data_IF_781920052886
#
_entry.id   IF_781920052886
#
_cell.length_a   1.000
_cell.length_b   1.000
_cell.length_c   1.000
_cell.angle_alpha   90.00
_cell.angle_beta   90.00
_cell.angle_gamma   90.00
#
_symmetry.space_group_name_H-M   'P 1'
#
loop_
_entity.id
_entity.type
_entity.pdbx_description
1 polymer ?
#
# COMPACT_ATOMS: atom_id res chain seq x y z
N UNK A 1 -2.20 15.43 12.97
CA UNK A 1 -2.83 15.90 12.39
C UNK A 1 -3.40 16.23 11.16
N UNK A 2 -2.04 15.35 10.19
CA UNK A 2 -2.47 15.42 8.63
C UNK A 2 -2.43 14.38 8.02
N UNK A 3 -3.07 13.20 8.80
CA UNK A 3 -3.19 11.98 8.81
C UNK A 3 -4.99 11.51 8.65
N UNK A 4 -5.16 10.89 7.34
CA UNK A 4 -6.74 10.48 7.13
C UNK A 4 -6.38 8.66 7.10
N UNK A 5 -7.65 7.76 7.63
CA UNK A 5 -7.48 6.71 7.15
C UNK A 5 -8.46 6.79 6.43
N UNK A 6 -8.88 5.80 5.25
CA UNK A 6 -9.82 5.60 4.26
C UNK A 6 -9.84 4.28 4.56
N UNK A 7 -10.76 3.29 5.33
CA UNK A 7 -11.26 1.98 5.56
C UNK A 7 -12.04 1.84 4.64
N UNK A 8 -11.78 1.25 3.52
CA UNK A 8 -12.75 0.28 2.67
C UNK A 8 -12.57 -1.53 3.22
N UNK A 9 -13.86 -1.73 3.83
CA UNK A 9 -14.61 -3.57 4.89
C UNK A 9 -14.59 -3.76 4.06
N UNK A 10 -14.96 -4.85 3.44
CA UNK A 10 -15.41 -5.78 2.40
C UNK A 10 -15.97 -6.60 3.27
N UNK A 11 -17.13 -7.14 3.43
CA UNK A 11 -18.29 -8.35 4.16
C UNK A 11 -17.97 -8.24 5.88
N UNK A 12 -17.87 -7.24 6.31
CA UNK A 12 -17.06 -6.95 7.31
C UNK A 12 -18.23 -7.75 8.68
N UNK A 13 -17.52 -8.64 9.73
CA UNK A 13 -18.50 -9.09 10.56
C UNK A 13 -18.95 -7.95 11.71
N UNK A 14 -20.03 -8.06 12.33
CA UNK A 14 -20.26 -7.06 13.71
C UNK A 14 -19.16 -7.17 14.60
N UNK A 15 -18.56 -7.66 14.82
CA UNK A 15 -17.21 -7.53 15.55
C UNK A 15 -16.28 -6.37 15.35
N UNK A 16 -15.83 -6.76 13.84
CA UNK A 16 -15.17 -5.91 13.33
C UNK A 16 -15.77 -4.27 13.02
N UNK A 17 -16.86 -3.97 12.59
CA UNK A 17 -17.54 -3.09 12.76
C UNK A 17 -17.38 -2.27 13.66
N UNK A 18 -17.93 -2.88 15.01
CA UNK A 18 -17.77 -2.50 16.06
C UNK A 18 -16.66 -2.24 16.43
N UNK A 19 -15.23 -2.49 16.42
CA UNK A 19 -13.95 -2.47 16.65
C UNK A 19 -13.80 -1.06 15.76
N UNK A 20 -13.88 -0.93 14.83
CA UNK A 20 -13.85 0.66 14.06
C UNK A 20 -14.87 1.50 15.05
N UNK A 21 -15.85 1.28 15.12
CA UNK A 21 -16.50 2.02 15.63
C UNK A 21 -16.26 2.54 17.00
N UNK A 22 -15.39 2.16 17.96
CA UNK A 22 -14.57 2.56 19.07
C UNK A 22 -13.45 3.42 19.01
N UNK A 23 -12.94 2.98 17.77
CA UNK A 23 -11.56 3.66 17.02
C UNK A 23 -12.38 5.27 16.43
N UNK A 24 -13.46 5.05 16.29
CA UNK A 24 -14.07 6.21 15.54
C UNK A 24 -14.25 7.43 16.85
N UNK A 25 -14.75 6.97 17.72
CA UNK A 25 -15.10 7.37 18.81
C UNK A 25 -13.78 8.38 19.52
N UNK A 26 -12.74 7.49 19.33
CA UNK A 26 -11.24 8.13 19.95
C UNK A 26 -10.69 9.43 18.90
N UNK A 27 -10.71 9.09 17.52
CA UNK A 27 -10.18 9.85 16.61
C UNK A 27 -11.15 10.31 15.73
N UNK A 28 -10.87 11.28 14.72
CA UNK A 28 -11.83 11.72 14.14
C UNK A 28 -10.86 11.88 12.49
N UNK A 29 -10.59 11.26 12.34
CA UNK A 29 -9.72 10.85 10.83
C UNK A 29 -9.63 9.47 10.15
N UNK A 30 -10.86 8.78 10.72
CA UNK A 30 -11.08 7.23 9.92
C UNK A 30 -12.30 7.29 9.59
N UNK A 31 -12.05 7.40 8.01
CA UNK A 31 -13.56 7.55 6.78
C UNK A 31 -13.53 5.55 6.89
N UNK A 32 -14.44 5.05 7.03
CA UNK A 32 -15.11 4.04 7.11
C UNK A 32 -15.85 3.66 5.99
N UNK A 33 -15.62 3.01 5.18
CA UNK A 33 -16.72 2.42 4.15
C UNK A 33 -16.97 1.00 4.50
N UNK A 34 -18.24 0.42 4.90
CA UNK A 34 -18.94 -0.75 4.59
C UNK A 34 -19.06 -1.41 3.52
N UNK A 35 -19.04 -2.80 2.77
CA UNK A 35 -19.31 -3.38 1.58
C UNK A 35 -20.01 -4.51 2.15
N UNK A 36 -21.21 -4.55 1.40
CA UNK A 36 -21.47 -5.97 0.91
C UNK A 36 -20.92 -6.88 0.27
N UNK A 37 -19.97 -7.85 0.73
CA UNK A 37 -19.92 -8.79 -0.05
C UNK A 37 -18.18 -8.24 -0.67
N UNK A 38 -17.16 -9.08 -1.11
CA UNK A 38 -15.96 -9.34 -1.29
C UNK A 38 -15.71 -9.06 -2.97
N UNK A 39 -15.06 -7.34 -2.94
CA UNK A 39 -14.80 -6.91 -4.19
C UNK A 39 -13.48 -7.12 -4.45
N UNK A 40 -13.15 -7.46 -5.85
CA UNK A 40 -11.67 -7.61 -5.94
C UNK A 40 -10.44 -5.92 -5.40
N UNK A 41 -9.30 -6.69 -5.23
CA UNK A 41 -8.75 -5.19 -4.15
C UNK A 41 -8.60 -4.18 -5.25
N UNK A 42 -8.78 -4.02 -6.61
CA UNK A 42 -8.39 -2.97 -7.43
C UNK A 42 -9.54 -1.80 -7.11
N UNK A 43 -10.73 -2.45 -7.37
CA UNK A 43 -12.51 -1.53 -6.35
C UNK A 43 -12.28 -1.23 -5.11
N UNK A 44 -11.66 -2.09 -4.41
CA UNK A 44 -11.08 -1.51 -2.83
C UNK A 44 -10.35 -0.46 -3.15
N UNK A 45 -9.41 -0.57 -3.34
CA UNK A 45 -8.23 0.54 -3.69
C UNK A 45 -9.14 2.04 -3.75
N UNK A 46 -9.68 1.89 -5.02
CA UNK A 46 -10.41 2.92 -6.02
C UNK A 46 -10.82 3.87 -5.19
N UNK A 47 -12.09 2.94 -4.69
CA UNK A 47 -12.89 3.68 -3.59
C UNK A 47 -12.14 4.12 -2.87
N UNK A 48 -11.42 3.47 -2.03
CA UNK A 48 -10.18 4.44 -0.52
C UNK A 48 -9.78 5.49 -1.41
N UNK A 49 -9.21 5.48 -2.50
CA UNK A 49 -8.12 6.75 -3.90
C UNK A 49 -9.81 7.85 -3.37
N UNK A 50 -10.89 7.55 -3.85
CA UNK A 50 -11.73 8.45 -4.46
C UNK A 50 -12.76 9.53 -2.92
N UNK A 51 -12.11 8.82 -2.26
CA UNK A 51 -12.78 9.01 -0.86
C UNK A 51 -11.93 10.00 -0.30
N UNK A 52 -10.26 9.57 -0.63
CA UNK A 52 -9.20 10.48 0.25
C UNK A 52 -9.18 11.64 -0.14
N UNK A 53 -8.59 12.35 0.51
CA UNK A 53 -8.66 13.88 0.78
C UNK A 53 -6.83 14.25 0.68
N UNK A 54 -5.83 13.56 1.19
CA UNK A 54 -4.69 13.53 1.18
C UNK A 54 -3.68 13.65 -0.36
N UNK A 55 -3.31 14.60 0.02
CA UNK A 55 -2.10 14.94 -1.04
C UNK A 55 -1.30 14.10 -1.63
N UNK A 56 -0.84 13.22 -0.63
CA UNK A 56 -0.12 11.95 -0.61
C UNK A 56 -0.88 10.71 -0.33
N UNK A 57 -0.76 9.39 -0.88
CA UNK A 57 -1.38 8.50 -0.52
C UNK A 57 -0.71 6.99 -0.40
N UNK A 58 -0.74 6.48 0.84
CA UNK A 58 -0.37 4.95 0.85
C UNK A 58 -1.42 4.25 0.95
N UNK A 59 -0.97 2.97 0.88
CA UNK A 59 -1.57 1.34 0.71
C UNK A 59 -0.98 0.94 2.08
N UNK A 60 -1.96 0.45 2.91
CA UNK A 60 -1.62 -0.52 3.82
C UNK A 60 -2.99 -1.68 3.52
N UNK A 61 -2.05 -3.02 4.25
CA UNK A 61 -2.88 -4.05 4.02
C UNK A 61 -2.93 -4.08 5.92
N UNK A 62 -3.81 -4.82 5.95
CA UNK A 62 -4.55 -4.68 7.61
C UNK A 62 -3.56 -6.20 8.18
N UNK A 63 -2.89 -6.83 7.43
CA UNK A 63 -1.95 -7.98 7.89
C UNK A 63 -0.78 -7.13 8.48
N UNK A 64 -0.17 -6.29 7.57
CA UNK A 64 1.27 -5.76 7.76
C UNK A 64 1.56 -5.07 8.60
N UNK A 65 2.70 -4.71 8.96
CA UNK A 65 2.72 -3.98 10.35
C UNK A 65 3.80 -2.38 9.81
N UNK A 66 3.51 -1.32 10.28
CA UNK A 66 4.16 -0.35 9.67
C UNK A 66 5.26 0.22 11.51
N UNK A 67 6.52 0.49 11.10
CA UNK A 67 7.12 1.22 11.90
C UNK A 67 6.39 2.63 12.36
N UNK A 68 6.53 3.06 13.59
CA UNK A 68 5.22 4.31 13.69
C UNK A 68 5.83 5.41 13.07
N UNK A 69 7.20 5.86 12.65
CA UNK A 69 7.89 6.61 11.79
C UNK A 69 7.65 6.47 10.66
N UNK A 70 7.22 5.62 9.70
CA UNK A 70 7.44 5.57 8.14
C UNK A 70 6.43 6.50 7.62
N UNK A 71 5.14 6.65 7.94
CA UNK A 71 4.40 7.44 7.27
C UNK A 71 4.98 9.28 6.94
N UNK A 72 5.48 9.53 8.31
CA UNK A 72 6.36 11.28 8.40
C UNK A 72 7.43 11.18 7.73
N UNK A 73 8.76 9.73 7.38
CA UNK A 73 9.45 9.84 6.78
C UNK A 73 9.35 10.03 5.14
N UNK A 74 8.46 9.50 4.79
CA UNK A 74 7.67 9.02 3.42
C UNK A 74 7.34 10.91 3.20
N UNK A 75 5.89 11.20 4.15
CA UNK A 75 5.50 12.06 3.22
C UNK A 75 7.05 13.46 3.43
N UNK A 76 7.25 12.97 4.65
CA UNK A 76 9.02 14.15 4.36
C UNK A 76 9.77 13.80 3.03
N UNK A 77 10.21 13.41 2.80
CA UNK A 77 10.95 12.98 1.45
C UNK A 77 10.02 13.42 0.34
N UNK A 78 8.60 12.98 0.06
CA UNK A 78 7.88 13.68 -0.59
C UNK A 78 8.08 15.38 -0.95
N UNK A 79 8.00 15.72 0.10
CA UNK A 79 8.11 17.60 0.49
C UNK A 79 9.54 17.96 -0.04
N UNK A 80 10.23 17.40 0.43
CA UNK A 80 12.02 17.32 0.09
C UNK A 80 12.40 17.52 -1.21
N UNK A 81 11.16 16.84 -1.76
CA UNK A 81 12.07 16.43 -3.33
C UNK A 81 10.38 16.02 -4.31
N UNK A 82 10.04 17.92 -4.66
CA UNK A 82 9.07 18.12 -5.45
C UNK A 82 8.95 17.63 -6.61
N UNK A 83 9.64 16.84 -7.37
CA UNK A 83 10.39 16.49 -8.54
C UNK A 83 9.66 14.99 -8.51
N UNK A 84 10.20 14.75 -7.50
CA UNK A 84 9.60 12.64 -7.47
C UNK A 84 8.09 13.10 -7.16
N UNK A 85 7.65 11.79 -7.66
CA UNK A 85 6.45 11.05 -7.91
C UNK A 85 6.20 10.01 -6.51
N UNK A 86 6.65 9.45 -6.36
CA UNK A 86 6.77 8.37 -5.39
C UNK A 86 7.58 7.90 -4.52
N UNK A 87 7.62 7.52 -3.26
CA UNK A 87 9.02 7.22 -2.52
C UNK A 87 8.31 5.64 -2.23
N UNK A 88 9.76 4.93 -2.05
CA UNK A 88 9.82 3.78 -1.08
C UNK A 88 11.11 3.10 -0.43
N UNK A 89 10.68 2.36 0.51
CA UNK A 89 11.94 1.69 1.44
C UNK A 89 11.95 0.48 1.45
N UNK A 90 13.29 0.17 2.75
CA UNK A 90 13.09 -1.25 3.21
C UNK A 90 12.21 -1.64 3.65
N UNK A 91 12.36 -2.81 4.46
CA UNK A 91 11.28 -3.50 5.26
C UNK A 91 11.51 -5.06 5.34
N UNK A 92 11.31 -5.85 6.42
CA UNK A 92 11.12 -6.96 6.98
C UNK A 92 10.27 -7.59 6.23
N UNK A 93 10.31 -9.20 6.01
CA UNK A 93 9.85 -10.23 5.29
C UNK A 93 9.25 -11.08 7.06
N UNK A 94 8.40 -10.59 7.25
CA UNK A 94 8.27 -11.88 9.23
C UNK A 94 7.10 -13.10 8.59
N UNK A 95 6.92 -14.21 9.76
CA UNK A 95 6.42 -15.34 9.52
C UNK A 95 5.41 -15.23 9.92
N UNK A 96 5.02 -14.55 10.75
CA UNK A 96 3.80 -14.27 11.95
C UNK A 96 3.45 -12.89 11.92
N UNK A 97 2.17 -12.84 12.34
CA UNK A 97 1.91 -11.18 12.41
C UNK A 97 2.13 -10.63 14.04
N UNK A 98 2.24 -9.31 13.73
CA UNK A 98 3.53 -8.42 15.26
C UNK A 98 4.58 -9.02 15.39
N UNK A 99 5.36 -9.94 14.33
CA UNK A 99 6.85 -10.51 14.68
C UNK A 99 7.45 -9.25 13.81
N UNK A 100 8.70 -8.98 14.50
CA UNK A 100 9.49 -8.06 14.14
C UNK A 100 11.14 -9.07 13.62
N UNK A 101 10.97 -9.85 13.82
CA UNK A 101 11.98 -10.79 13.36
C UNK A 101 12.18 -11.21 12.36
N UNK A 102 12.78 -10.76 10.91
CA UNK A 102 12.09 -11.49 9.60
C UNK A 102 13.60 -11.18 8.89
N UNK A 103 13.19 -11.37 6.94
CA UNK A 103 14.40 -11.52 6.26
C UNK A 103 14.65 -10.05 6.41
N UNK A 104 15.21 -9.47 6.30
CA UNK A 104 15.65 -7.66 5.96
C UNK A 104 15.52 -7.85 3.87
N UNK A 105 14.48 -6.81 3.63
CA UNK A 105 14.67 -6.70 2.25
C UNK A 105 15.46 -5.70 1.93
N UNK A 106 16.66 -4.98 1.40
CA UNK A 106 17.27 -3.96 1.07
C UNK A 106 17.01 -3.57 -0.55
N UNK A 107 16.75 -2.35 -0.68
CA UNK A 107 16.26 -2.00 -2.29
C UNK A 107 17.35 -0.74 -2.84
N UNK A 108 18.19 -0.57 -1.70
CA UNK A 108 19.17 0.26 -2.35
C UNK A 108 19.64 0.14 -3.29
N UNK A 109 19.67 1.50 -4.31
CA UNK A 109 20.37 0.63 -5.48
C UNK A 109 20.08 0.29 -6.71
N UNK A 110 18.62 0.23 -6.56
CA UNK A 110 17.82 -1.20 -7.07
C UNK A 110 16.79 0.18 -8.33
N UNK A 111 16.42 1.02 -7.88
CA UNK A 111 15.56 1.99 -8.69
C UNK A 111 15.60 2.13 -10.37
N UNK A 112 16.74 1.42 -11.36
CA UNK A 112 16.65 1.09 -12.35
C UNK A 112 15.87 -0.32 -12.60
N UNK A 113 15.53 -0.95 -12.05
CA UNK A 113 14.28 -1.83 -11.63
C UNK A 113 13.24 -1.97 -11.62
N UNK A 114 12.59 -0.60 -11.10
CA UNK A 114 11.61 -0.18 -10.68
C UNK A 114 10.46 -0.33 -12.46
N UNK A 115 10.68 -0.36 -13.27
CA UNK A 115 10.32 -0.81 -14.65
C UNK A 115 10.23 -2.44 -15.06
N UNK A 116 11.15 -3.37 -14.39
CA UNK A 116 11.13 -4.97 -14.67
C UNK A 116 10.79 -5.66 -13.46
N UNK A 117 10.40 -5.31 -12.42
CA UNK A 117 10.17 -5.83 -11.29
C UNK A 117 9.33 -4.99 -10.13
N UNK A 118 9.07 -5.66 -9.22
CA UNK A 118 8.20 -4.80 -7.42
C UNK A 118 9.34 -5.04 -6.76
N UNK A 119 9.89 -3.67 -6.74
CA UNK A 119 10.53 -3.40 -5.70
C UNK A 119 10.37 -2.04 -5.28
N UNK A 120 8.93 -1.33 -5.56
CA UNK A 120 8.49 -1.00 -4.47
C UNK A 120 8.29 -1.65 -3.14
N UNK A 121 7.97 -3.05 -2.90
CA UNK A 121 7.43 -3.51 -1.63
C UNK A 121 5.98 -3.06 -1.36
N UNK A 122 5.75 -3.65 -0.13
CA UNK A 122 4.17 -2.81 0.30
C UNK A 122 4.24 -1.60 0.61
N UNK A 123 5.47 -1.86 1.08
CA UNK A 123 5.22 -0.01 1.99
C UNK A 123 5.41 1.31 0.55
N UNK A 124 4.94 1.86 -0.07
CA UNK A 124 5.23 2.96 -0.97
C UNK A 124 4.11 4.17 -0.43
N UNK A 125 4.42 5.19 -0.68
CA UNK A 125 4.27 6.06 -0.45
C UNK A 125 3.90 7.19 -2.41
N UNK A 126 3.17 7.87 -2.86
CA UNK A 126 2.96 8.59 -4.06
C UNK A 126 2.13 9.65 -3.71
N UNK A 127 1.87 11.12 -4.73
CA UNK A 127 1.60 11.98 -4.45
C UNK A 127 -0.23 11.35 -5.69
N UNK A 128 -1.05 11.86 -4.81
CA UNK A 128 -2.50 11.74 -5.45
C UNK A 128 -2.53 12.59 -6.99
N UNK A 129 -1.68 13.47 -6.92
CA UNK A 129 -1.38 14.10 -8.39
C UNK A 129 -0.48 13.00 -9.36
N UNK A 130 -0.06 12.10 -8.90
CA UNK A 130 0.95 11.60 -10.32
C UNK A 130 -0.29 10.39 -11.01
N UNK A 131 -1.88 10.62 -10.40
CA UNK A 131 -2.34 9.56 -10.60
C UNK A 131 -3.50 10.01 -12.03
N UNK A 132 -2.65 11.46 -12.15
CA UNK A 132 -3.27 12.10 -13.63
C UNK A 132 -2.92 11.50 -14.85
N UNK A 133 -1.55 10.81 -14.87
CA UNK A 133 -1.07 10.38 -15.90
C UNK A 133 -0.86 9.10 -15.68
N UNK A 134 -0.91 8.31 -14.36
CA UNK A 134 -0.08 7.16 -14.74
C UNK A 134 -2.24 6.26 -14.13
N UNK A 135 -2.88 7.06 -14.07
CA UNK A 135 -4.45 6.61 -14.06
C UNK A 135 -4.33 5.75 -12.35
N UNK A 136 -5.46 5.17 -11.95
CA UNK A 136 -5.93 4.77 -11.03
C UNK A 136 -5.78 2.84 -10.83
N UNK A 137 -5.99 2.27 -10.16
CA UNK A 137 -5.52 0.80 -9.79
C UNK A 137 -7.00 0.26 -11.16
N UNK A 138 -6.62 -0.70 -11.99
CA UNK A 138 -7.13 -1.72 -12.82
C UNK A 138 -8.09 -2.81 -12.07
N UNK A 139 -9.33 -2.29 -12.28
CA UNK A 139 -10.29 -3.38 -11.77
C UNK A 139 -10.32 -4.10 -11.89
N UNK A 140 -9.85 -4.56 -13.58
CA UNK A 140 -9.89 -5.75 -13.65
C UNK A 140 -8.89 -7.14 -13.18
N UNK A 141 -7.74 -6.50 -13.08
CA UNK A 141 -6.95 -7.69 -11.97
C UNK A 141 -7.40 -7.88 -10.80
N UNK A 142 -7.42 -9.46 -10.81
CA UNK A 142 -7.32 -10.23 -9.81
C UNK A 142 -6.45 -10.33 -8.51
N UNK A 143 -5.55 -9.90 -8.96
CA UNK A 143 -4.23 -10.13 -8.61
C UNK A 143 -3.03 -9.26 -8.99
N UNK A 144 -1.60 -8.60 -8.54
CA UNK A 144 -1.10 -7.65 -9.11
C UNK A 144 -1.63 -6.26 -9.41
N UNK A 145 -2.31 -5.92 -8.97
CA UNK A 145 -2.92 -4.89 -9.04
C UNK A 145 -2.30 -3.49 -8.47
N UNK A 146 -1.46 -3.99 -7.62
CA UNK A 146 -0.43 -3.08 -6.88
C UNK A 146 0.75 -2.52 -7.52
N UNK A 147 1.31 -4.16 -8.53
CA UNK A 147 2.67 -3.80 -9.24
C UNK A 147 2.18 -3.22 -10.64
N UNK A 148 0.96 -3.62 -11.16
CA UNK A 148 0.95 -2.65 -12.11
C UNK A 148 1.04 -1.33 -11.75
N UNK A 149 0.06 -0.87 -10.55
CA UNK A 149 -0.03 0.86 -10.57
C UNK A 149 1.29 1.21 -10.26
N UNK A 150 1.84 0.55 -9.68
CA UNK A 150 3.96 0.80 -9.33
C UNK A 150 4.42 0.83 -10.67
N UNK A 151 3.97 0.23 -11.80
CA UNK A 151 4.78 -0.01 -13.26
C UNK A 151 4.81 1.24 -13.82
N UNK A 152 3.00 1.72 -13.66
CA UNK A 152 2.88 3.08 -14.19
C UNK A 152 3.08 4.49 -13.63
N UNK A 153 3.27 4.10 -12.57
CA UNK A 153 4.08 5.66 -11.92
C UNK A 153 5.64 5.45 -11.91
N UNK A 154 6.13 4.26 -12.33
CA UNK A 154 7.34 4.60 -12.38
C UNK A 154 7.58 4.71 -13.96
N UNK A 155 7.17 4.17 -14.85
CA UNK A 155 6.96 4.96 -16.29
C UNK A 155 6.74 6.43 -16.62
N UNK A 156 5.67 6.71 -15.77
CA UNK A 156 5.42 8.28 -15.36
C UNK A 156 5.88 9.44 -14.57
N UNK A 157 7.06 8.79 -13.96
CA UNK A 157 7.23 9.86 -13.15
C UNK A 157 8.69 9.13 -12.65
N UNK A 158 9.08 10.12 -11.45
CA UNK A 158 10.30 9.70 -10.67
C UNK A 158 10.15 9.55 -9.43
N UNK A 159 10.46 7.82 -9.36
CA UNK A 159 10.69 7.15 -7.93
C UNK A 159 11.87 7.83 -7.10
N UNK A 160 11.87 7.51 -5.78
CA UNK A 160 13.22 8.08 -4.88
C UNK A 160 12.94 6.99 -3.92
N UNK A 161 14.25 5.88 -3.42
CA UNK A 161 14.48 4.97 -2.51
C UNK A 161 14.73 5.84 -1.34
N UNK A 162 13.91 5.75 -0.02
CA UNK A 162 14.42 5.91 0.95
C UNK A 162 15.21 5.09 2.27
N UNK A 163 16.38 4.87 2.24
CA UNK A 163 17.48 3.81 3.40
C UNK A 163 16.74 3.75 4.35
N UNK A 164 15.87 3.55 4.50
CA UNK A 164 15.07 3.36 5.95
C UNK A 164 14.05 2.17 6.39
N UNK A 165 13.92 1.69 7.50
CA UNK A 165 12.84 -0.02 7.64
C UNK A 165 11.10 0.75 8.13
N UNK A 166 10.52 0.51 6.75
CA UNK A 166 9.16 1.28 6.67
C UNK A 166 7.97 0.43 7.22
N UNK A 167 8.48 -1.14 7.40
CA UNK A 167 7.59 -1.61 8.01
C UNK A 167 7.89 -3.33 7.50
N UNK A 168 6.79 -4.34 8.07
CA UNK A 168 6.74 -5.83 8.36
C UNK A 168 6.06 -6.14 7.71
N UNK A 169 6.42 -7.23 6.62
CA UNK A 169 5.57 -7.56 5.63
C UNK A 169 5.08 -8.92 5.65
N UNK A 170 3.78 -8.99 5.93
CA UNK A 170 3.33 -10.48 6.66
C UNK A 170 3.36 -11.63 5.42
N UNK A 171 4.69 -12.65 5.84
CA UNK A 171 4.49 -14.08 4.45
C UNK A 171 4.21 -14.83 5.40
N UNK A 172 2.62 -15.86 6.10
CA UNK A 172 2.77 -16.95 6.86
C UNK A 172 1.96 -17.80 5.50
N UNK A 173 2.05 -17.54 4.25
CA UNK A 173 1.73 -18.52 3.50
C UNK A 173 0.30 -18.45 3.39
N UNK A 174 -0.76 -17.62 3.53
CA UNK A 174 -2.39 -17.52 3.76
C UNK A 174 -2.56 -16.13 2.74
N UNK A 175 -1.85 -15.37 2.81
CA UNK A 175 -1.97 -14.10 1.42
C UNK A 175 -2.16 -14.65 -0.24
N UNK A 176 -3.05 -13.40 -0.73
CA UNK A 176 -3.34 -13.92 -2.42
C UNK A 176 -2.06 -13.91 -3.20
N UNK A 177 -0.85 -13.33 -2.41
CA UNK A 177 0.53 -13.36 -3.28
C UNK A 177 1.60 -14.51 -3.10
N UNK A 178 1.37 -15.16 -1.46
CA UNK A 178 1.91 -16.12 -1.16
C UNK A 178 1.45 -17.27 -0.79
N UNK A 179 0.03 -17.29 -0.46
CA UNK A 179 -0.86 -18.31 -1.02
C UNK A 179 -0.35 -19.44 -2.27
N UNK A 180 -0.97 -20.54 -1.93
CA UNK A 180 -0.86 -21.78 -2.75
C UNK A 180 -1.62 -21.89 -3.89
N UNK A 181 -2.59 -20.89 -4.24
CA UNK A 181 -3.80 -19.95 -4.92
C UNK A 181 -3.04 -19.32 -5.86
N UNK A 182 -1.48 -19.29 -6.65
CA UNK A 182 -0.74 -18.49 -7.31
C UNK A 182 -1.63 -18.77 -8.50
N UNK A 183 -2.00 -17.90 -8.78
CA UNK A 183 -2.60 -16.69 -10.29
C UNK A 183 -1.50 -16.59 -11.13
N UNK A 184 -0.34 -17.49 -11.91
CA UNK A 184 0.63 -17.63 -12.64
C UNK A 184 0.33 -16.32 -14.06
N UNK A 185 -1.17 -16.60 -14.65
CA UNK A 185 -1.44 -15.43 -15.77
C UNK A 185 -1.40 -13.93 -15.49
N UNK A 186 -1.51 -13.20 -14.43
CA UNK A 186 -2.05 -11.71 -14.29
C UNK A 186 -0.22 -11.30 -13.55
N UNK A 187 1.11 -11.94 -13.53
CA UNK A 187 2.20 -11.94 -13.84
C UNK A 187 3.16 -11.54 -14.50
N UNK A 188 2.63 -12.18 -15.61
CA UNK A 188 3.44 -12.00 -17.31
C UNK A 188 3.23 -10.81 -18.16
N UNK A 189 2.12 -10.04 -17.68
CA UNK A 189 2.00 -9.09 -18.58
C UNK A 189 3.27 -7.80 -18.37
#
# INVERSE_FOLDING_TARGET
KDLEIVLDHNDPSDEEVKLVEEYNEKYDNIFHIQVEGVDPIGISMNRCIENASGDYLCIWNVDDLRTPDSIEVMAKALDDNPDVNFVYGNYYIVPSFGSTNGQYVDETGKEEYLKVGMILGPFFMFRKSALKKSGVFDEQLMTGADYDLALRLAFNGKGLHIPFNLGYYLNDGRGLSTGSRKQPIERTV
#
